data_IF_345545961083
#
_entry.id   IF_345545961083
#
_cell.length_a   1.000
_cell.length_b   1.000
_cell.length_c   1.000
_cell.angle_alpha   90.00
_cell.angle_beta   90.00
_cell.angle_gamma   90.00
#
_symmetry.space_group_name_H-M   'P 1'
#
loop_
_entity.id
_entity.type
_entity.pdbx_description
1 polymer ?
#
# COMPACT_ATOMS: atom_id res chain seq x y z
N UNK A 1 6.32 -6.22 -2.13
CA UNK A 1 5.78 -6.44 -3.70
C UNK A 1 5.80 -5.46 -4.37
N UNK A 2 4.19 -4.62 -3.34
CA UNK A 2 4.14 -3.22 -4.11
C UNK A 2 4.77 -2.32 -4.10
N UNK A 3 5.77 -2.00 -3.07
CA UNK A 3 6.27 -1.05 -2.45
C UNK A 3 7.88 -0.83 -3.97
N UNK A 4 8.12 -1.76 -4.40
CA UNK A 4 8.94 -1.77 -5.62
C UNK A 4 7.99 -1.57 -7.04
N UNK A 5 6.65 -1.89 -6.97
CA UNK A 5 6.35 -0.96 -7.84
C UNK A 5 5.88 0.37 -7.96
N UNK A 6 5.86 1.25 -9.32
CA UNK A 6 5.90 2.70 -9.66
C UNK A 6 4.59 3.06 -10.30
N UNK A 7 4.31 2.64 -12.17
CA UNK A 7 2.91 2.87 -12.39
C UNK A 7 1.56 1.58 -11.69
N UNK A 8 1.06 2.33 -10.71
CA UNK A 8 0.12 1.36 -10.22
C UNK A 8 -1.69 1.29 -10.42
N UNK A 9 -1.76 2.31 -11.91
CA UNK A 9 -2.35 2.26 -12.57
C UNK A 9 -2.58 1.18 -13.63
N UNK A 10 -1.64 1.06 -14.52
CA UNK A 10 -1.30 -0.20 -15.39
C UNK A 10 -1.52 -1.32 -14.35
N UNK A 11 -0.19 -1.59 -13.28
CA UNK A 11 -0.57 -2.76 -12.46
C UNK A 11 -2.02 -3.28 -12.50
N UNK A 12 -2.92 -2.03 -11.43
CA UNK A 12 -4.48 -2.57 -11.27
C UNK A 12 -5.15 -2.71 -12.45
N UNK A 13 -4.91 -2.01 -13.64
CA UNK A 13 -5.33 -2.35 -15.05
C UNK A 13 -5.37 -3.67 -15.14
N UNK A 14 -3.98 -4.62 -15.03
CA UNK A 14 -3.71 -5.52 -15.33
C UNK A 14 -4.25 -6.61 -14.61
N UNK A 15 -3.83 -6.44 -13.03
CA UNK A 15 -4.59 -6.80 -11.98
C UNK A 15 -5.96 -7.65 -12.04
N UNK A 16 -6.83 -6.12 -12.67
CA UNK A 16 -8.39 -6.38 -12.83
C UNK A 16 -9.23 -7.33 -13.87
N UNK A 17 -8.03 -7.60 -15.00
CA UNK A 17 -7.83 -8.54 -15.39
C UNK A 17 -8.21 -10.21 -15.67
N UNK A 18 -7.47 -10.62 -14.73
CA UNK A 18 -7.40 -12.03 -13.73
C UNK A 18 -8.48 -11.70 -12.66
N UNK A 19 -9.11 -11.38 -12.27
CA UNK A 19 -10.53 -11.19 -11.25
C UNK A 19 -11.76 -11.55 -12.08
N UNK A 20 -12.24 -12.54 -12.03
CA UNK A 20 -13.82 -13.08 -12.52
C UNK A 20 -14.30 -11.40 -12.44
N UNK A 21 -15.12 -11.36 -13.18
CA UNK A 21 -15.94 -10.03 -13.78
C UNK A 21 -17.17 -10.18 -12.80
N UNK A 22 -17.73 -9.54 -12.00
CA UNK A 22 -19.29 -9.85 -11.25
C UNK A 22 -20.33 -9.87 -12.20
N UNK A 23 -20.81 -11.03 -11.76
CA UNK A 23 -21.81 -11.81 -13.05
C UNK A 23 -23.54 -11.28 -12.24
N UNK A 24 -23.41 -10.98 -10.98
CA UNK A 24 -24.74 -10.24 -10.56
C UNK A 24 -24.02 -9.09 -9.55
N UNK A 25 -25.20 -7.86 -9.64
CA UNK A 25 -25.59 -6.60 -8.72
C UNK A 25 -25.79 -7.07 -7.35
N UNK A 26 -26.86 -8.43 -7.12
CA UNK A 26 -27.18 -8.81 -5.90
C UNK A 26 -26.28 -9.96 -5.10
N UNK A 27 -24.96 -10.42 -5.66
CA UNK A 27 -24.40 -11.36 -4.95
C UNK A 27 -23.34 -10.95 -4.57
N UNK A 28 -23.11 -10.68 -2.71
CA UNK A 28 -21.41 -10.43 -2.07
C UNK A 28 -20.63 -11.84 -2.09
N UNK A 29 -21.09 -12.79 -2.54
CA UNK A 29 -20.56 -13.67 -1.85
C UNK A 29 -19.61 -14.66 -3.29
N UNK A 30 -20.17 -14.19 -4.44
CA UNK A 30 -19.26 -14.72 -5.84
C UNK A 30 -18.21 -13.74 -6.41
N UNK A 31 -18.30 -12.91 -5.64
CA UNK A 31 -17.24 -11.34 -5.73
C UNK A 31 -15.81 -12.24 -5.96
N UNK A 32 -14.94 -12.06 -7.04
CA UNK A 32 -13.58 -11.92 -7.01
C UNK A 32 -13.01 -10.98 -6.03
N UNK A 33 -11.94 -11.19 -5.26
CA UNK A 33 -11.73 -9.89 -4.09
C UNK A 33 -9.89 -10.30 -4.81
N UNK A 34 -9.37 -8.79 -4.67
CA UNK A 34 -7.96 -8.57 -4.01
C UNK A 34 -7.63 -8.52 -2.95
N UNK A 35 -6.97 -8.99 -2.37
CA UNK A 35 -6.14 -8.81 -0.53
C UNK A 35 -4.83 -7.83 -0.96
N UNK A 36 -4.18 -6.95 -0.54
CA UNK A 36 -2.76 -6.67 -0.97
C UNK A 36 -2.54 -6.13 0.41
N UNK A 37 -1.18 -6.59 1.59
CA UNK A 37 -0.80 -6.31 2.50
C UNK A 37 0.26 -5.52 1.64
N UNK A 38 0.70 -4.21 2.99
CA UNK A 38 1.23 -3.15 2.06
C UNK A 38 2.47 -2.70 3.22
N UNK A 39 3.60 -2.61 3.24
CA UNK A 39 4.10 -1.58 4.03
C UNK A 39 3.97 -0.54 3.94
N UNK A 40 3.56 0.76 4.65
CA UNK A 40 3.35 2.24 4.34
C UNK A 40 3.40 2.91 5.32
N UNK A 41 3.99 4.19 5.41
CA UNK A 41 3.92 5.19 6.07
C UNK A 41 2.13 5.86 6.53
N UNK A 42 1.78 6.54 7.67
CA UNK A 42 1.24 6.86 8.02
C UNK A 42 0.05 7.88 7.08
N UNK A 43 1.27 9.06 6.82
CA UNK A 43 0.31 9.97 5.69
C UNK A 43 1.25 10.41 4.98
N UNK A 44 2.80 9.75 4.22
CA UNK A 44 3.28 10.79 3.64
C UNK A 44 3.91 9.74 2.90
N UNK A 45 3.49 9.71 1.48
CA UNK A 45 4.41 8.44 0.42
C UNK A 45 5.71 9.02 0.06
N UNK A 46 6.79 8.65 -0.33
CA UNK A 46 8.26 8.56 -0.79
C UNK A 46 8.74 7.55 -1.26
N UNK A 47 10.05 7.82 -2.14
CA UNK A 47 10.74 6.82 -2.56
C UNK A 47 12.10 6.69 -1.50
N UNK A 48 12.45 5.59 -1.96
CA UNK A 48 13.63 5.23 -1.52
C UNK A 48 14.97 5.58 -2.20
N UNK A 49 15.65 6.82 -2.44
CA UNK A 49 17.15 7.13 -3.24
C UNK A 49 18.06 7.49 -2.52
N UNK A 50 19.23 6.78 -3.82
CA UNK A 50 20.41 6.67 -2.95
C UNK A 50 20.99 7.79 -2.51
N UNK A 51 20.64 8.06 -1.10
CA UNK A 51 21.55 9.67 -0.62
C UNK A 51 21.08 9.78 0.73
N UNK A 52 19.44 9.33 0.83
CA UNK A 52 18.15 8.66 1.94
C UNK A 52 19.13 8.45 3.47
N UNK A 53 20.27 7.97 3.50
CA UNK A 53 21.46 7.44 4.20
C UNK A 53 21.46 6.12 3.75
N UNK A 54 22.09 5.36 4.84
CA UNK A 54 22.52 4.39 4.68
C UNK A 54 21.36 3.00 4.90
N UNK A 55 20.22 3.15 5.44
CA UNK A 55 18.87 2.35 5.38
C UNK A 55 18.63 2.27 3.91
N UNK A 56 18.41 3.32 3.27
CA UNK A 56 17.69 3.60 2.13
C UNK A 56 18.27 2.48 1.22
N UNK A 57 19.77 3.01 0.78
CA UNK A 57 21.04 2.49 0.36
C UNK A 57 20.56 0.57 0.25
N UNK A 58 21.42 0.00 1.45
CA UNK A 58 21.53 -1.36 1.64
C UNK A 58 20.56 -2.54 2.02
N UNK A 59 19.02 -1.71 1.97
CA UNK A 59 17.58 -2.60 2.15
C UNK A 59 16.69 -1.83 1.16
N UNK A 60 16.49 -0.92 0.66
CA UNK A 60 15.33 -0.44 -0.03
C UNK A 60 15.76 0.83 -0.88
N UNK A 61 16.49 0.29 -1.99
CA UNK A 61 16.79 1.21 -2.58
C UNK A 61 16.10 0.90 -4.06
N UNK A 62 15.40 2.28 -4.46
CA UNK A 62 14.41 2.22 -5.67
C UNK A 62 13.29 1.95 -5.57
N UNK A 63 13.04 1.73 -3.85
CA UNK A 63 11.88 0.83 -3.41
C UNK A 63 10.84 2.52 -3.86
N UNK A 64 9.56 2.39 -2.75
CA UNK A 64 8.73 3.06 -2.70
C UNK A 64 8.20 2.81 -1.45
N UNK A 65 8.08 3.92 -0.43
CA UNK A 65 6.82 3.42 0.80
C UNK A 65 5.87 4.65 0.74
N UNK A 66 4.91 3.71 0.06
CA UNK A 66 3.18 4.35 -0.02
C UNK A 66 2.65 5.11 1.22
N UNK A 67 1.70 6.24 1.29
CA UNK A 67 0.74 6.15 2.11
C UNK A 67 -0.20 5.54 2.84
N UNK A 68 -0.72 5.04 3.95
CA UNK A 68 -2.07 4.21 3.94
C UNK A 68 -3.23 4.84 3.26
N UNK A 69 -3.17 5.90 2.95
CA UNK A 69 -4.42 6.80 1.40
C UNK A 69 -4.05 6.99 0.25
N UNK A 70 -2.30 6.45 -0.45
CA UNK A 70 -2.71 5.97 -1.75
C UNK A 70 -3.83 5.46 -2.63
N UNK A 71 -3.85 4.63 -2.05
CA UNK A 71 -4.81 3.34 -2.47
C UNK A 71 -6.54 4.13 -2.06
N UNK A 72 -6.44 4.77 -0.78
CA UNK A 72 -8.02 5.33 -0.15
C UNK A 72 -8.50 6.08 -1.35
N UNK A 73 -8.15 6.95 -1.45
CA UNK A 73 -8.95 8.69 -1.51
C UNK A 73 -9.86 8.96 -2.07
N UNK A 74 -10.92 8.11 -1.24
CA UNK A 74 -12.29 9.19 -1.76
C UNK A 74 -13.29 10.02 -0.51
N UNK A 75 -13.33 10.91 -1.01
CA UNK A 75 -13.96 12.40 0.03
C UNK A 75 -15.16 11.86 -0.18
N UNK A 76 -15.47 10.90 1.06
CA UNK A 76 -16.93 10.54 1.09
C UNK A 76 -16.78 10.30 2.60
N UNK A 77 -16.83 11.55 4.10
CA UNK A 77 -17.82 11.64 4.77
C UNK A 77 -16.56 12.19 6.01
N UNK A 78 -16.14 13.95 6.06
CA UNK A 78 -15.68 14.12 6.58
C UNK A 78 -16.85 15.49 7.04
N UNK A 79 -18.13 15.66 7.21
CA UNK A 79 -18.80 16.89 7.46
C UNK A 79 -17.62 17.81 8.48
N UNK A 80 -16.89 18.86 7.29
CA UNK A 80 -16.41 19.93 7.60
C UNK A 80 -16.96 21.31 6.89
N UNK A 81 -18.36 21.91 7.56
CA UNK A 81 -18.54 23.25 6.61
C UNK A 81 -17.27 24.00 7.20
N UNK A 82 -16.31 24.18 5.67
CA UNK A 82 -15.74 25.68 5.74
C UNK A 82 -16.43 26.48 4.20
N UNK A 83 -17.22 27.09 4.44
CA UNK A 83 -17.23 27.85 3.33
C UNK A 83 -16.32 27.64 2.60
N UNK A 84 -16.08 28.18 0.80
CA UNK A 84 -14.71 28.90 0.62
C UNK A 84 -13.63 27.87 0.49
N UNK A 85 -14.29 26.80 -0.79
CA UNK A 85 -13.28 26.15 -2.04
C UNK A 85 -13.63 26.05 -3.06
N UNK A 86 -13.11 26.14 -4.04
CA UNK A 86 -13.43 26.33 -5.78
C UNK A 86 -14.01 24.95 -6.15
N UNK A 87 -14.87 25.19 -7.63
CA UNK A 87 -15.25 23.90 -8.20
C UNK A 87 -13.87 23.47 -9.01
N UNK A 88 -13.31 22.24 -8.12
CA UNK A 88 -12.80 21.07 -8.40
C UNK A 88 -13.09 19.58 -7.51
N UNK A 89 -13.86 20.31 -7.10
CA UNK A 89 -15.08 19.00 -6.63
C UNK A 89 -15.19 17.58 -7.48
N UNK A 90 -13.87 17.04 -7.52
CA UNK A 90 -14.54 15.69 -7.99
C UNK A 90 -13.27 14.92 -6.74
N UNK A 91 -14.20 13.62 -5.62
CA UNK A 91 -13.50 12.78 -5.37
C UNK A 91 -12.15 11.28 -5.90
N UNK A 92 -10.92 12.10 -6.40
CA UNK A 92 -10.00 11.39 -7.27
C UNK A 92 -9.58 10.43 -6.36
N UNK A 93 -10.11 9.09 -6.30
CA UNK A 93 -9.43 7.72 -5.64
C UNK A 93 -8.55 7.68 -7.29
N UNK A 94 -7.10 7.59 -6.42
CA UNK A 94 -5.78 7.68 -6.98
C UNK A 94 -5.71 6.65 -8.28
N UNK A 95 -5.95 5.63 -7.68
CA UNK A 95 -5.94 4.44 -8.05
C UNK A 95 -7.51 3.37 -8.38
N UNK A 96 -8.47 3.97 -8.53
CA UNK A 96 -9.47 2.62 -8.29
C UNK A 96 -10.47 3.15 -9.76
N UNK A 97 -9.70 3.10 -11.26
CA UNK A 97 -10.33 3.00 -12.67
C UNK A 97 -10.79 1.41 -13.01
N UNK A 98 -10.39 0.67 -11.98
CA UNK A 98 -10.57 -1.23 -12.64
C UNK A 98 -10.92 -1.60 -11.16
N UNK A 99 -10.25 -1.32 -10.21
CA UNK A 99 -10.97 -2.04 -8.96
C UNK A 99 -11.55 -0.67 -8.14
N UNK A 100 -12.46 -1.11 -7.17
CA UNK A 100 -12.97 -0.66 -6.39
C UNK A 100 -12.65 -1.10 -4.72
N UNK A 101 -11.95 -0.33 -3.94
CA UNK A 101 -12.09 -0.08 -2.84
C UNK A 101 -12.75 -0.72 -1.50
N UNK A 102 -13.16 -2.04 -1.04
CA UNK A 102 -14.43 -2.52 -0.09
C UNK A 102 -13.72 -2.42 1.11
N UNK A 103 -12.71 -3.06 1.51
CA UNK A 103 -12.08 -2.26 3.14
C UNK A 103 -10.88 -2.26 3.25
N UNK A 104 -10.73 -1.48 4.25
CA UNK A 104 -8.79 -0.99 4.37
C UNK A 104 -8.81 -1.17 5.44
N UNK A 105 -7.67 -1.77 6.29
CA UNK A 105 -7.31 -1.23 7.72
C UNK A 105 -5.28 -1.28 7.79
N UNK A 106 -5.96 -0.95 8.84
CA UNK A 106 -4.47 0.10 9.33
C UNK A 106 -3.71 -0.99 11.12
N UNK A 107 -2.38 -1.61 10.57
CA UNK A 107 -1.93 -2.55 11.73
C UNK A 107 -0.76 -2.02 12.06
N UNK A 108 -0.41 -1.70 13.34
CA UNK A 108 0.55 -1.05 13.79
C UNK A 108 1.69 -1.46 13.65
N UNK A 109 2.73 -0.38 12.94
CA UNK A 109 4.30 -1.46 12.98
C UNK A 109 5.43 -1.54 14.02
N UNK A 110 4.31 -1.80 15.31
CA UNK A 110 4.94 -2.45 16.07
C UNK A 110 5.15 -3.90 15.99
N UNK A 111 4.34 -4.13 15.67
CA UNK A 111 4.29 -6.11 14.78
C UNK A 111 5.58 -6.47 14.25
N UNK A 112 5.59 -5.26 13.48
CA UNK A 112 6.76 -5.88 12.41
C UNK A 112 8.07 -5.33 12.63
N UNK A 113 7.86 -4.26 13.91
CA UNK A 113 9.33 -4.07 14.80
C UNK A 113 9.81 -5.50 15.51
N UNK A 114 8.39 -6.28 15.84
CA UNK A 114 8.92 -7.45 16.84
C UNK A 114 9.28 -8.24 16.61
N UNK A 115 8.86 -8.85 15.02
CA UNK A 115 9.48 -10.01 14.09
C UNK A 115 10.74 -9.40 13.93
N UNK A 116 10.93 -7.99 13.11
CA UNK A 116 12.45 -7.95 12.81
C UNK A 116 13.57 -8.03 14.35
N UNK A 117 12.88 -7.52 15.32
CA UNK A 117 13.78 -8.19 16.93
C UNK A 117 13.98 -9.36 17.33
N UNK A 118 13.24 -10.09 16.65
CA UNK A 118 12.98 -11.76 17.06
C UNK A 118 14.13 -11.90 16.16
N UNK A 119 13.72 -11.88 14.47
CA UNK A 119 14.88 -12.39 13.90
C UNK A 119 16.45 -11.97 14.14
N UNK A 120 16.19 -10.85 14.27
CA UNK A 120 17.63 -10.53 15.14
C UNK A 120 18.56 -10.85 15.72
N UNK A 121 17.33 -11.51 16.99
CA UNK A 121 18.12 -12.29 18.46
C UNK A 121 18.34 -13.47 17.62
N UNK A 122 17.70 -14.15 16.97
CA UNK A 122 17.92 -15.49 16.00
C UNK A 122 19.04 -15.38 14.97
N UNK A 123 19.24 -14.83 14.72
CA UNK A 123 20.16 -14.22 13.59
C UNK A 123 22.16 -14.28 14.50
N UNK A 124 21.47 -13.57 16.08
CA UNK A 124 22.51 -13.12 16.67
C UNK A 124 23.49 -14.77 17.28
N UNK A 125 22.07 -15.22 17.88
CA UNK A 125 22.38 -16.78 18.70
C UNK A 125 23.04 -17.90 17.66
N UNK A 126 22.63 -17.59 16.04
CA UNK A 126 23.36 -18.58 15.14
C UNK A 126 24.09 -18.42 14.63
N UNK A 127 24.91 -16.95 14.59
CA UNK A 127 26.11 -16.31 14.04
C UNK A 127 27.28 -16.46 14.65
N UNK A 128 27.88 -17.57 14.86
CA UNK A 128 28.75 -17.89 15.72
C UNK A 128 30.10 -17.33 14.60
N UNK A 129 30.75 -16.87 14.77
CA UNK A 129 31.83 -15.62 14.13
C UNK A 129 31.42 -14.79 12.90
N UNK A 130 30.43 -14.10 13.43
CA UNK A 130 29.85 -12.92 12.37
C UNK A 130 29.86 -11.88 13.57
N UNK A 131 31.43 -11.28 13.20
CA UNK A 131 31.63 -10.32 13.94
C UNK A 131 30.46 -9.02 13.48
N UNK A 132 29.72 -8.29 14.12
CA UNK A 132 28.88 -7.14 13.89
C UNK A 132 29.74 -5.73 13.62
N UNK A 133 29.94 -5.35 12.43
CA UNK A 133 30.77 -4.24 12.80
C UNK A 133 29.70 -2.23 13.05
N UNK A 134 28.32 -3.37 13.04
CA UNK A 134 26.94 -2.34 13.34
C UNK A 134 26.29 -2.05 14.43
N UNK A 135 26.43 -0.77 15.03
CA UNK A 135 25.57 -0.51 16.45
C UNK A 135 24.39 -0.44 16.15
N UNK A 136 24.17 -1.01 17.19
CA UNK A 136 22.54 -1.15 17.60
C UNK A 136 21.72 0.41 17.33
N UNK A 137 20.76 0.23 16.37
CA UNK A 137 19.93 1.44 16.46
C UNK A 137 18.84 0.50 16.18
N UNK A 138 17.61 1.18 16.66
CA UNK A 138 16.25 0.71 16.63
C UNK A 138 15.76 1.30 15.24
N UNK A 139 15.50 0.62 14.25
CA UNK A 139 15.76 0.90 12.88
C UNK A 139 14.24 0.24 11.85
N UNK A 140 12.94 0.05 12.75
CA UNK A 140 12.01 0.14 11.44
C UNK A 140 10.50 0.46 12.59
N UNK A 141 9.64 1.36 12.17
CA UNK A 141 8.94 1.67 12.31
C UNK A 141 7.99 1.71 11.12
N UNK A 142 7.67 0.58 10.14
CA UNK A 142 7.16 0.90 8.79
C UNK A 142 5.56 0.49 9.26
N UNK A 143 4.38 0.96 8.96
CA UNK A 143 2.99 0.70 9.41
C UNK A 143 2.90 -0.20 8.19
N UNK A 144 1.64 -1.47 8.84
CA UNK A 144 1.32 -2.61 7.82
C UNK A 144 -0.55 -1.74 7.34
N UNK A 145 -0.25 -1.35 5.83
CA UNK A 145 -1.86 -2.01 5.34
C UNK A 145 -2.52 -2.88 4.57
N UNK A 146 -3.52 -3.72 4.94
CA UNK A 146 -4.44 -4.32 4.23
C UNK A 146 -5.44 -3.77 3.83
N UNK A 147 -5.59 -4.19 2.74
CA UNK A 147 -6.89 -3.60 1.11
C UNK A 147 -7.61 -4.74 0.47
N UNK A 148 -9.04 -4.57 0.58
CA UNK A 148 -9.81 -5.28 0.18
C UNK A 148 -10.01 -4.54 -0.93
N UNK A 149 -9.57 -5.11 -2.46
CA UNK A 149 -10.34 -4.72 -3.60
C UNK A 149 -11.69 -5.64 -4.39
N UNK A 150 -12.11 -4.88 -5.16
CA UNK A 150 -13.17 -5.78 -6.37
C UNK A 150 -12.73 -5.18 -7.16
N UNK A 151 -13.25 -5.97 -8.54
CA UNK A 151 -13.52 -5.27 -9.99
C UNK A 151 -14.31 -4.54 -10.18
N UNK A 152 -13.95 -3.30 -10.48
CA UNK A 152 -15.06 -2.12 -11.26
C UNK A 152 -16.12 -2.58 -12.01
N UNK A 153 -17.33 -2.20 -12.50
CA UNK A 153 -18.04 -2.89 -14.12
C UNK A 153 -18.13 -1.81 -15.14
N UNK A 154 -17.30 -0.72 -14.70
CA UNK A 154 -17.21 0.03 -16.14
C UNK A 154 -17.35 -0.40 -17.28
N UNK A 155 -18.63 -0.62 -18.26
CA UNK A 155 -18.16 -0.57 -19.51
C UNK A 155 -16.63 0.31 -20.49
N UNK A 156 -15.63 0.13 -20.41
CA UNK A 156 -14.53 -0.18 -21.69
C UNK A 156 -15.53 0.88 -23.06
N UNK A 157 -15.61 2.27 -22.58
CA UNK A 157 -16.15 2.90 -24.31
C UNK A 157 -15.16 2.14 -24.88
N UNK A 158 -15.84 1.82 -26.04
CA UNK A 158 -15.09 1.34 -27.52
C UNK A 158 -14.30 2.43 -27.94
N UNK A 159 -13.23 2.51 -27.83
CA UNK A 159 -12.31 3.59 -28.40
C UNK A 159 -12.98 3.66 -30.02
N UNK A 160 -13.52 4.56 -30.67
CA UNK A 160 -13.50 4.96 -31.87
C UNK A 160 -12.06 5.38 -32.71
#
# INVERSE_FOLDING_TARGET
>A
MFEHMKNYQVMFQKVSTWLRPKLSPAARADDALLFIQVFCHRSMPYHFEEGDGWMAQNFFSGGTMPSHDLFYFSPLSYNVSLASYTLRDHPQTYFQSDLTLTRSWYINGMHYSRTLEDWLKLQDKNGKGITHPFGYRKWMCSTDAALHLTRDRRPRGTAK
#
